data_IF_887890228152
#
_entry.id   IF_887890228152
#
_cell.length_a   1.000
_cell.length_b   1.000
_cell.length_c   1.000
_cell.angle_alpha   90.00
_cell.angle_beta   90.00
_cell.angle_gamma   90.00
#
_symmetry.space_group_name_H-M   'P 1'
#
loop_
_entity.id
_entity.type
_entity.pdbx_description
1 polymer ?
#
# COMPACT_ATOMS: atom_id res chain seq x y z
N UNK A 1 -8.73 -23.33 6.84
CA UNK A 1 -7.29 -23.54 6.43
C UNK A 1 -6.54 -22.72 5.60
N UNK A 2 -5.66 -22.21 5.70
CA UNK A 2 -4.97 -21.61 4.65
C UNK A 2 -3.71 -22.67 3.98
N UNK A 3 -3.50 -22.05 3.04
CA UNK A 3 -2.79 -23.24 2.21
C UNK A 3 -1.40 -23.43 3.11
N UNK A 4 -0.50 -22.40 3.44
CA UNK A 4 0.74 -22.62 4.03
C UNK A 4 0.81 -22.65 5.61
N UNK A 5 1.69 -23.64 5.84
CA UNK A 5 1.77 -24.69 7.30
C UNK A 5 2.65 -23.51 8.12
N UNK A 6 3.37 -22.74 7.68
CA UNK A 6 4.66 -21.85 8.82
C UNK A 6 4.72 -20.44 7.77
N UNK A 7 5.37 -19.59 8.58
CA UNK A 7 5.42 -18.41 8.74
C UNK A 7 6.27 -17.78 7.12
N UNK A 8 7.19 -18.71 6.80
CA UNK A 8 7.86 -18.39 5.56
C UNK A 8 7.96 -18.89 4.54
N UNK A 9 6.34 -19.44 4.34
CA UNK A 9 5.29 -19.98 2.74
C UNK A 9 4.72 -19.09 2.68
N UNK A 10 4.87 -17.97 3.05
CA UNK A 10 3.99 -16.93 2.34
C UNK A 10 4.61 -15.78 2.46
N UNK A 11 4.77 -15.08 1.05
CA UNK A 11 5.06 -13.24 1.35
C UNK A 11 4.11 -12.56 1.42
N UNK A 12 4.27 -11.45 2.32
CA UNK A 12 2.96 -10.66 2.64
C UNK A 12 3.43 -9.21 1.73
N UNK A 13 2.55 -9.00 1.03
CA UNK A 13 2.53 -7.18 0.42
C UNK A 13 1.10 -7.37 0.00
N UNK A 14 1.49 -5.93 0.26
CA UNK A 14 -0.26 -4.89 -0.51
C UNK A 14 -0.27 -4.59 -2.11
N UNK A 15 0.93 -4.21 -2.95
CA UNK A 15 1.06 -4.16 -4.28
C UNK A 15 2.52 -4.73 -5.08
N UNK A 16 2.68 -4.72 -6.09
CA UNK A 16 3.78 -5.47 -7.30
C UNK A 16 3.72 -5.01 -7.96
N UNK A 17 4.91 -5.43 -8.95
CA UNK A 17 4.77 -4.63 -9.91
C UNK A 17 3.51 -4.93 -10.95
N UNK A 18 3.02 -5.91 -10.54
CA UNK A 18 1.77 -6.14 -11.71
C UNK A 18 0.42 -5.17 -11.18
N UNK A 19 -0.25 -4.92 -11.60
CA UNK A 19 -1.43 -4.31 -11.24
C UNK A 19 -1.49 -2.89 -10.53
N UNK A 20 -2.40 -1.95 -10.16
CA UNK A 20 -2.29 -0.67 -9.59
C UNK A 20 -1.02 -0.51 -8.55
N UNK A 21 -0.24 0.23 -8.51
CA UNK A 21 -0.08 0.20 -6.99
C UNK A 21 -0.57 0.82 -5.75
N UNK A 22 -0.24 0.64 -4.93
CA UNK A 22 -1.67 1.31 -3.71
C UNK A 22 -1.61 2.25 -3.35
N UNK A 23 -1.03 3.29 -4.32
CA UNK A 23 -1.58 4.93 -4.06
C UNK A 23 -2.84 4.86 -5.30
N UNK A 24 -2.49 4.06 -6.33
CA UNK A 24 -3.38 4.02 -7.71
C UNK A 24 -4.20 3.14 -7.44
N UNK A 25 -4.55 2.38 -6.19
CA UNK A 25 -5.81 1.67 -5.65
C UNK A 25 -6.33 2.37 -4.96
N UNK A 26 -5.71 2.66 -4.28
CA UNK A 26 -6.59 3.55 -2.51
C UNK A 26 -7.25 5.09 -3.82
N UNK A 27 -6.42 5.36 -4.59
CA UNK A 27 -7.34 6.69 -5.28
C UNK A 27 -8.74 6.31 -6.35
N UNK A 28 -8.48 5.14 -6.84
CA UNK A 28 -9.74 4.25 -7.12
C UNK A 28 -10.77 4.10 -6.50
N UNK A 29 -10.09 3.69 -5.19
CA UNK A 29 -11.74 3.02 -3.92
C UNK A 29 -11.78 3.97 -3.25
N UNK A 30 -11.50 5.36 -3.20
CA UNK A 30 -11.74 6.34 -1.74
C UNK A 30 -12.79 6.96 -2.54
N UNK A 31 -13.45 8.31 -2.02
CA UNK A 31 -14.25 9.05 -2.13
C UNK A 31 -13.40 10.01 -2.73
N UNK A 32 -13.57 11.06 -4.15
CA UNK A 32 -13.00 11.94 -4.48
C UNK A 32 -11.79 12.87 -3.70
N UNK A 33 -13.28 13.62 -2.54
CA UNK A 33 -13.29 14.30 -1.97
C UNK A 33 -12.21 14.20 -0.81
N UNK A 34 -12.07 12.58 -0.67
CA UNK A 34 -11.08 12.03 0.79
C UNK A 34 -9.80 13.26 0.98
N UNK A 35 -8.71 14.13 1.98
CA UNK A 35 -7.37 14.61 2.32
C UNK A 35 -6.54 13.68 2.12
N UNK A 36 -5.83 14.50 1.62
CA UNK A 36 -4.69 13.81 0.80
C UNK A 36 -3.93 13.41 2.54
N UNK A 37 -3.87 13.62 3.29
CA UNK A 37 -3.16 13.05 5.06
C UNK A 37 -3.97 11.99 5.05
N UNK A 38 -5.25 12.18 5.04
CA UNK A 38 -5.61 11.02 5.21
C UNK A 38 -5.70 9.38 4.28
N UNK A 39 -4.99 9.96 3.03
CA UNK A 39 -5.07 8.91 1.79
C UNK A 39 -2.99 8.23 2.21
N UNK A 40 -2.90 9.39 2.59
CA UNK A 40 -1.07 8.65 3.42
C UNK A 40 -1.49 7.43 4.53
N UNK A 41 -1.98 8.26 5.44
CA UNK A 41 -2.47 7.36 6.52
C UNK A 41 -3.19 6.15 6.13
N UNK A 42 -3.99 6.03 5.20
CA UNK A 42 -4.39 4.64 4.80
C UNK A 42 -3.54 3.90 3.79
N UNK A 43 -2.72 4.48 3.34
CA UNK A 43 -1.46 4.28 2.36
C UNK A 43 -0.33 3.29 3.07
N UNK A 44 -0.22 4.04 4.50
CA UNK A 44 0.69 3.66 5.66
C UNK A 44 -0.46 2.37 6.06
N UNK A 45 -1.58 2.70 6.63
CA UNK A 45 -2.41 1.49 7.21
C UNK A 45 -2.05 -0.03 6.55
N UNK A 46 -1.89 0.55 4.83
CA UNK A 46 -2.23 -1.10 3.95
C UNK A 46 -0.51 -1.54 4.67
N UNK A 47 0.28 -0.98 4.32
CA UNK A 47 1.68 -1.02 4.12
C UNK A 47 2.17 -1.57 5.95
N UNK A 48 1.87 -0.97 6.72
CA UNK A 48 1.70 -1.59 8.61
C UNK A 48 0.92 -3.34 8.44
N UNK A 49 -0.17 -3.79 7.73
CA UNK A 49 -1.01 -4.87 8.04
C UNK A 49 -0.10 -5.74 7.06
N UNK A 50 0.40 -5.35 6.15
CA UNK A 50 1.65 -6.74 5.84
C UNK A 50 2.86 -6.38 6.06
N UNK A 51 3.52 -4.91 7.24
CA UNK A 51 5.03 -5.09 7.48
C UNK A 51 4.55 -5.59 8.97
N UNK A 52 3.40 -6.06 9.48
CA UNK A 52 3.77 -6.40 10.90
C UNK A 52 2.82 -7.77 11.36
N UNK A 53 2.66 -8.54 9.69
CA UNK A 53 2.46 -9.64 9.78
C UNK A 53 3.84 -10.44 9.94
N UNK A 54 4.09 -11.51 9.94
CA UNK A 54 5.01 -12.57 11.01
C UNK A 54 5.34 -13.10 10.06
N UNK A 55 5.28 -13.31 8.78
CA UNK A 55 6.16 -13.56 7.45
C UNK A 55 7.15 -12.61 6.91
N UNK A 56 8.09 -13.32 5.88
CA UNK A 56 8.58 -12.36 5.06
C UNK A 56 7.52 -11.46 4.19
N UNK A 57 7.96 -10.03 4.05
CA UNK A 57 7.56 -8.65 3.91
C UNK A 57 7.78 -8.37 2.32
N UNK A 58 7.85 -7.70 1.55
CA UNK A 58 7.73 -7.49 0.44
C UNK A 58 7.44 -5.94 0.17
N UNK A 59 7.95 -5.12 0.45
CA UNK A 59 7.49 -3.88 -0.63
C UNK A 59 7.99 -3.32 -1.98
N UNK A 60 7.06 -3.38 -2.74
CA UNK A 60 6.93 -2.51 -4.05
C UNK A 60 7.78 -1.23 -4.30
N UNK A 61 8.96 -1.49 -5.05
CA UNK A 61 9.58 0.09 -4.96
C UNK A 61 9.08 1.27 -5.43
N UNK A 62 8.75 1.79 -4.02
CA UNK A 62 7.94 3.52 -4.29
C UNK A 62 6.81 3.72 -3.62
N UNK A 63 6.68 2.35 -3.21
CA UNK A 63 5.14 2.40 -2.43
C UNK A 63 5.13 3.61 -1.41
N UNK A 64 6.37 3.20 -0.59
CA UNK A 64 6.26 4.00 0.59
C UNK A 64 6.44 5.70 0.77
N UNK A 65 6.74 6.61 -1.10
CA UNK A 65 6.46 7.52 -1.67
C UNK A 65 5.63 7.69 -2.11
N UNK A 66 4.33 7.02 -2.47
CA UNK A 66 2.92 7.37 -2.79
C UNK A 66 3.01 7.13 -4.36
N UNK A 67 4.15 6.04 -5.05
CA UNK A 67 4.36 5.81 -6.69
C UNK A 67 2.90 5.97 -7.05
N UNK A 68 2.96 6.74 -8.48
CA UNK A 68 1.49 6.28 -9.37
C UNK A 68 2.45 5.26 -10.37
N UNK A 69 1.29 4.93 -10.92
CA UNK A 69 1.43 4.74 -12.62
C UNK A 69 0.35 5.07 -13.35
N UNK A 70 -0.42 5.90 -13.25
CA UNK A 70 -0.99 6.95 -13.47
C UNK A 70 -2.56 6.37 -13.36
N UNK A 71 -2.37 5.51 -12.72
CA UNK A 71 -3.52 4.35 -12.60
C UNK A 71 -3.24 3.55 -13.77
N UNK A 72 -2.57 3.44 -14.64
CA UNK A 72 -2.04 2.15 -15.59
C UNK A 72 -2.16 0.23 -14.72
N UNK A 73 -2.87 -0.21 -14.53
CA UNK A 73 -2.74 -1.96 -14.33
C UNK A 73 -1.96 -2.50 -14.53
N UNK A 74 -1.55 -2.37 -16.05
CA UNK A 74 -0.80 -3.19 -17.01
C UNK A 74 0.42 -2.69 -17.40
N UNK A 75 1.29 -1.73 -16.89
CA UNK A 75 1.99 -0.93 -17.18
C UNK A 75 3.61 -2.10 -17.68
N UNK A 76 3.68 -2.78 -18.05
CA UNK A 76 4.89 -3.61 -18.09
C UNK A 76 5.58 -3.20 -20.04
N UNK A 77 4.59 -2.53 -20.79
CA UNK A 77 4.86 -2.10 -21.83
C UNK A 77 3.93 -1.10 -22.37
N UNK A 78 3.64 0.01 -21.12
CA UNK A 78 3.49 1.97 -21.39
C UNK A 78 4.39 2.46 -21.27
N UNK A 79 5.47 2.08 -21.30
CA UNK A 79 6.93 3.55 -21.55
C UNK A 79 7.17 4.11 -20.29
N UNK A 80 8.21 5.05 -20.57
CA UNK A 80 9.02 5.43 -19.13
C UNK A 80 8.07 5.71 -18.13
N UNK A 81 6.67 7.00 -18.83
CA UNK A 81 5.97 7.55 -18.30
C UNK A 81 4.95 7.03 -17.62
N UNK A 82 4.99 5.96 -17.65
CA UNK A 82 4.40 5.30 -16.90
C UNK A 82 5.25 3.93 -15.54
N UNK A 83 6.43 4.16 -15.73
CA UNK A 83 7.05 3.31 -14.82
C UNK A 83 7.75 4.01 -14.14
N UNK A 84 8.16 5.46 -14.21
CA UNK A 84 8.67 6.70 -13.70
C UNK A 84 8.43 6.21 -12.21
N UNK A 85 9.78 6.33 -11.32
CA UNK A 85 10.21 6.21 -9.96
C UNK A 85 11.18 7.84 -9.54
N UNK A 86 10.60 8.30 -8.99
CA UNK A 86 11.51 9.46 -8.41
C UNK A 86 11.85 9.58 -7.21
N UNK A 87 13.04 8.83 -6.87
CA UNK A 87 13.55 9.07 -5.38
C UNK A 87 14.33 10.30 -4.58
N UNK A 88 14.12 11.39 -5.34
CA UNK A 88 13.94 12.83 -4.91
C UNK A 88 12.37 13.17 -4.43
N UNK A 89 11.43 12.14 -4.54
CA UNK A 89 10.28 12.45 -3.84
C UNK A 89 9.75 14.02 -4.45
N UNK A 90 10.14 14.47 -5.95
CA UNK A 90 9.24 15.92 -6.16
C UNK A 90 7.97 15.28 -7.19
N UNK A 91 7.77 14.45 -7.48
CA UNK A 91 6.58 13.90 -8.92
C UNK A 91 6.68 12.20 -8.39
N UNK A 92 5.58 11.93 -7.82
CA UNK A 92 4.70 10.40 -8.27
C UNK A 92 4.38 9.79 -9.57
N UNK A 93 4.28 10.39 -10.30
CA UNK A 93 3.91 9.73 -11.13
C UNK A 93 2.17 9.90 -11.67
N UNK A 94 1.65 10.58 -10.72
CA UNK A 94 0.52 10.71 -10.78
C UNK A 94 -0.11 11.90 -11.73
N UNK A 95 -0.92 11.44 -12.64
CA UNK A 95 -1.41 12.16 -13.71
C UNK A 95 -0.41 12.44 -15.31
N UNK A 96 0.76 11.76 -15.20
CA UNK A 96 1.43 11.48 -16.51
C UNK A 96 0.78 11.54 -17.84
N UNK A 97 -0.77 11.08 -17.82
CA UNK A 97 -1.42 10.67 -18.72
C UNK A 97 -2.24 9.58 -18.87
N UNK A 98 -2.67 9.34 -19.17
CA UNK A 98 -4.16 8.47 -19.91
C UNK A 98 -3.27 7.11 -19.98
N UNK A 99 -3.67 6.27 -19.55
CA UNK A 99 -3.23 4.71 -19.76
C UNK A 99 -3.11 4.18 -21.05
N UNK A 100 -2.35 4.01 -21.74
CA UNK A 100 -2.61 3.34 -23.02
C UNK A 100 -3.82 2.53 -23.37
N UNK A 101 -4.05 3.11 -24.71
CA UNK A 101 -5.84 1.91 -24.90
C UNK A 101 -5.97 1.06 -24.94
N UNK A 102 -4.76 0.01 -25.57
CA UNK A 102 -5.47 -1.33 -25.44
C UNK A 102 -5.89 -1.76 -24.44
N UNK A 103 -5.59 -1.78 -23.34
CA UNK A 103 -5.78 -2.10 -22.03
C UNK A 103 -6.69 -1.27 -21.01
N UNK A 104 -6.54 0.27 -21.37
CA UNK A 104 -7.42 0.70 -20.37
C UNK A 104 -8.82 1.49 -21.47
N UNK A 105 -8.81 2.00 -22.13
CA UNK A 105 -9.90 2.66 -23.18
C UNK A 105 -11.28 2.76 -22.76
N UNK A 106 -11.52 1.37 -21.91
CA UNK A 106 -13.06 0.63 -21.54
C UNK A 106 -12.97 1.52 -20.01
N UNK A 107 -11.65 1.97 -19.25
CA UNK A 107 -11.93 2.88 -18.31
C UNK A 107 -11.59 4.02 -18.23
N UNK A 108 -11.29 4.48 -19.44
CA UNK A 108 -10.87 6.08 -19.19
C UNK A 108 -11.67 6.65 -18.86
N UNK A 109 -13.36 6.72 -19.28
CA UNK A 109 -14.23 7.91 -18.58
C UNK A 109 -14.17 7.75 -17.29
N UNK A 110 -13.90 6.79 -16.26
CA UNK A 110 -13.70 7.01 -14.79
C UNK A 110 -12.31 7.57 -14.58
N UNK A 111 -11.21 7.30 -15.38
CA UNK A 111 -9.99 7.60 -14.94
C UNK A 111 -9.54 9.02 -15.56
N UNK A 112 -10.28 9.42 -16.17
CA UNK A 112 -9.93 10.94 -16.77
C UNK A 112 -10.38 12.00 -15.70
N UNK A 113 -11.90 11.57 -15.27
CA UNK A 113 -11.69 13.04 -13.66
C UNK A 113 -11.10 12.90 -12.70
N UNK A 114 -10.68 11.79 -12.25
CA UNK A 114 -9.55 11.22 -11.03
C UNK A 114 -8.09 11.57 -11.62
N UNK A 115 -7.75 11.59 -13.08
CA UNK A 115 -6.20 12.28 -13.14
C UNK A 115 -6.56 13.49 -13.35
N UNK A 116 -7.13 14.02 -13.75
CA UNK A 116 -7.50 15.45 -13.74
C UNK A 116 -7.50 16.58 -12.70
N UNK A 117 -8.08 16.03 -11.77
CA UNK A 117 -7.82 16.45 -10.15
C UNK A 117 -6.39 16.91 -9.57
N UNK A 118 -6.01 17.56 -9.21
CA UNK A 118 -4.30 18.09 -9.08
C UNK A 118 -4.75 18.13 -8.12
N UNK A 119 -5.81 17.75 -6.86
CA UNK A 119 -6.17 17.68 -5.88
C UNK A 119 -5.66 16.31 -5.43
N UNK A 120 -5.68 15.33 -6.14
CA UNK A 120 -5.03 13.95 -5.72
C UNK A 120 -3.49 13.48 -6.44
N UNK A 121 -3.12 14.70 -6.78
CA UNK A 121 -1.18 14.67 -6.53
C UNK A 121 -1.07 15.12 -5.32
N UNK A 122 -0.15 14.01 -5.02
CA UNK A 122 0.76 14.06 -3.16
C UNK A 122 1.62 15.27 -4.16
N UNK A 123 1.84 16.66 -2.84
CA UNK A 123 2.85 17.24 -2.87
C UNK A 123 3.97 16.54 -2.56
N UNK A 124 5.19 16.76 -2.90
CA UNK A 124 6.54 16.68 -2.01
C UNK A 124 7.10 16.44 -0.25
N UNK A 125 5.63 17.07 0.17
CA UNK A 125 5.61 17.13 1.80
C UNK A 125 4.41 15.71 1.95
N UNK A 126 4.02 15.54 1.11
CA UNK A 126 2.99 14.42 1.39
C UNK A 126 3.82 13.24 1.07
N UNK A 127 4.85 13.19 -0.16
CA UNK A 127 5.48 11.94 0.27
C UNK A 127 6.50 12.04 0.87
N UNK A 128 7.08 12.35 1.83
CA UNK A 128 7.83 12.63 2.47
C UNK A 128 7.66 12.41 3.70
N UNK A 129 6.63 12.39 4.26
CA UNK A 129 5.40 12.33 5.19
C UNK A 129 5.38 11.07 5.05
N UNK A 130 4.75 10.62 4.12
CA UNK A 130 4.39 8.63 3.81
C UNK A 130 6.13 7.93 3.98
N UNK A 131 7.07 8.61 3.69
CA UNK A 131 8.12 7.75 3.83
C UNK A 131 8.49 7.47 5.54
N UNK A 132 8.50 8.79 5.52
CA UNK A 132 9.24 8.78 7.26
C UNK A 132 8.32 8.20 8.13
N UNK A 133 6.77 7.85 8.04
CA UNK A 133 5.49 6.36 8.53
C UNK A 133 6.20 5.41 8.04
N UNK A 134 6.61 5.11 6.92
CA UNK A 134 6.88 3.63 6.34
C UNK A 134 8.47 2.94 7.37
N UNK A 135 9.61 4.45 7.18
CA UNK A 135 10.55 4.29 8.16
C UNK A 135 10.13 3.75 9.40
N UNK A 136 9.17 4.69 10.22
CA UNK A 136 8.78 4.09 11.74
C UNK A 136 8.54 2.56 11.55
N UNK A 137 7.28 2.17 10.58
CA UNK A 137 7.20 0.81 10.66
C UNK A 137 8.27 -0.39 10.26
N UNK A 138 9.38 -0.02 9.50
CA UNK A 138 10.42 -0.76 9.89
C UNK A 138 11.16 -0.81 10.88
N UNK A 139 11.97 0.30 11.64
CA UNK A 139 12.18 0.61 12.63
C UNK A 139 11.43 -0.55 13.98
N UNK A 140 10.18 -0.22 13.58
CA UNK A 140 9.40 -1.07 14.78
C UNK A 140 9.30 -2.31 14.64
N UNK A 141 9.30 -3.35 13.12
CA UNK A 141 9.76 -4.42 13.27
C UNK A 141 11.01 -4.73 13.19
N UNK A 142 11.78 -3.85 13.55
CA UNK A 142 13.11 -4.72 13.74
C UNK A 142 13.52 -4.38 15.01
N UNK A 143 13.07 -3.52 15.80
CA UNK A 143 12.83 -3.00 16.94
C UNK A 143 13.03 -4.35 18.12
N UNK A 144 11.89 -5.30 17.24
CA UNK A 144 11.69 -6.71 18.52
C UNK A 144 11.70 -7.98 17.57
N UNK A 145 12.07 -9.05 18.27
CA UNK A 145 11.58 -10.30 16.96
C UNK A 145 9.72 -10.99 17.30
N UNK A 146 8.99 -10.23 18.03
CA UNK A 146 7.69 -10.26 18.25
C UNK A 146 7.02 -10.67 16.49
N UNK A 147 7.60 -9.78 16.04
CA UNK A 147 6.74 -10.07 14.91
C UNK A 147 7.60 -10.87 13.66
N UNK A 148 8.33 -11.52 13.95
CA UNK A 148 9.51 -13.03 13.90
C UNK A 148 9.22 -14.13 14.12
N UNK A 149 8.52 -14.30 14.71
CA UNK A 149 8.37 -15.53 15.74
C UNK A 149 9.05 -17.07 15.28
N UNK A 150 9.00 -17.05 14.16
CA UNK A 150 9.93 -17.85 13.08
C UNK A 150 9.08 -19.56 13.25
N UNK A 151 7.83 -19.60 13.35
CA UNK A 151 6.54 -21.42 13.88
C UNK A 151 5.66 -20.61 13.72
N UNK A 152 4.54 -21.24 13.16
CA UNK A 152 2.92 -21.19 13.37
C UNK A 152 2.47 -21.87 14.69
N UNK A 153 3.65 -22.51 15.56
CA UNK A 153 3.30 -22.91 16.82
C UNK A 153 3.51 -21.37 17.67
N UNK A 154 4.40 -20.98 17.27
CA UNK A 154 4.71 -19.81 18.72
C UNK A 154 3.82 -18.65 17.98
N UNK A 155 3.30 -18.35 17.05
CA UNK A 155 1.93 -17.57 16.16
C UNK A 155 1.25 -17.37 17.17
N UNK A 156 0.73 -19.04 16.59
CA UNK A 156 -1.16 -19.28 17.23
C UNK A 156 -0.43 -19.07 19.13
N UNK A 157 0.70 -19.05 19.73
CA UNK A 157 0.50 -19.46 21.31
C UNK A 157 0.73 -17.81 21.60
N UNK A 158 0.77 -16.91 20.75
CA UNK A 158 1.53 -15.29 21.29
C UNK A 158 0.79 -14.50 20.55
N UNK A 159 0.08 -14.41 19.14
CA UNK A 159 -0.02 -13.14 18.20
C UNK A 159 -1.81 -13.70 18.83
N UNK A 160 -2.55 -12.46 19.23
CA UNK A 160 -4.38 -12.75 19.45
C UNK A 160 -4.43 -11.12 19.44
N UNK A 161 -5.95 -11.32 18.99
CA UNK A 161 -6.71 -9.70 17.93
C UNK A 161 -8.00 -9.84 19.16
N UNK A 162 -7.89 -9.44 20.06
CA UNK A 162 -8.47 -9.45 21.30
C UNK A 162 -10.06 -8.96 20.99
N UNK A 163 -10.37 -8.60 20.43
CA UNK A 163 -11.67 -7.52 20.00
C UNK A 163 -12.33 -7.80 18.74
N UNK A 164 -11.54 -8.11 17.86
CA UNK A 164 -11.60 -8.34 16.03
C UNK A 164 -13.04 -9.70 16.20
N UNK A 165 -13.71 -9.54 15.52
CA UNK A 165 -15.06 -10.14 15.48
C UNK A 165 -15.89 -10.06 16.90
N UNK A 166 -15.77 -9.48 17.70
CA UNK A 166 -16.76 -9.27 18.76
C UNK A 166 -17.66 -7.80 18.60
N UNK A 167 -18.12 -7.92 19.83
CA UNK A 167 -19.39 -6.78 20.10
C UNK A 167 -18.48 -5.41 19.88
N UNK A 168 -17.09 -5.50 20.94
CA UNK A 168 -16.61 -4.37 21.76
C UNK A 168 -15.53 -4.26 20.17
N UNK A 169 -15.44 -4.28 18.71
CA UNK A 169 -14.94 -4.26 17.85
C UNK A 169 -15.13 -2.50 17.32
N UNK A 170 -13.99 -1.72 17.30
CA UNK A 170 -14.50 -0.02 16.69
C UNK A 170 -14.03 -0.73 15.27
N UNK A 171 -15.18 -0.09 14.64
CA UNK A 171 -14.97 0.20 12.97
C UNK A 171 -13.76 0.18 12.53
N UNK A 172 -13.16 0.13 11.56
CA UNK A 172 -11.16 0.86 11.30
C UNK A 172 -10.42 0.84 12.16
N UNK A 173 -10.98 0.16 13.12
CA UNK A 173 -9.54 -0.42 14.15
C UNK A 173 -9.18 -1.68 14.37
N UNK A 174 -7.69 -2.71 14.23
CA UNK A 174 -7.66 -3.32 14.72
C UNK A 174 -6.16 -3.28 15.33
N UNK A 175 -6.91 -4.44 16.57
CA UNK A 175 -6.06 -4.48 17.98
C UNK A 175 -5.40 -5.94 17.88
N UNK A 176 -3.89 -5.83 17.33
CA UNK A 176 -3.34 -6.77 17.97
C UNK A 176 -1.74 -7.17 18.60
N UNK A 177 -2.17 -8.36 19.88
CA UNK A 177 -0.96 -8.11 21.12
C UNK A 177 -0.45 -9.58 20.20
N UNK A 178 0.78 -9.55 21.20
CA UNK A 178 1.93 -10.56 20.72
C UNK A 178 2.61 -10.38 21.80
#
# INVERSE_FOLDING_TARGET
>A
AGYASEPDEVINYVDAHDNETLFDALTLKLPMETPMADRVRLNTLCLALATLGQGPVMWHAGTDILRSKSLDRNSYNSGDWFNFLDWTMTDNGFGAGLPPAPDNAHKWQYMRPLLANGALKPSPADMRFAHDLACDLLRLRASTRLFRLGSAAQIRAKVQFPVSGTWAQVPGVLLMRV
#
